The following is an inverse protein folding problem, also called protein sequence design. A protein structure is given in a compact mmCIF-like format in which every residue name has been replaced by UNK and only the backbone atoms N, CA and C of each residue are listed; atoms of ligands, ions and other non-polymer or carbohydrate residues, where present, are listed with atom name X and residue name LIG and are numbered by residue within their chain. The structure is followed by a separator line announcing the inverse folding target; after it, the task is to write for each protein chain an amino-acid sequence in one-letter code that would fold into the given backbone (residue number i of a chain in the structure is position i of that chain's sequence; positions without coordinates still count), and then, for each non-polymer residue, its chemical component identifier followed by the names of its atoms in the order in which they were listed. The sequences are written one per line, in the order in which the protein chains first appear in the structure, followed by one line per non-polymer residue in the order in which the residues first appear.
data_IF_272713195474
#
_entry.id   IF_272713195474
#
_cell.length_a   1.000
_cell.length_b   1.000
_cell.length_c   1.000
_cell.angle_alpha   90.00
_cell.angle_beta   90.00
_cell.angle_gamma   90.00
#
_symmetry.space_group_name_H-M   'P 1'
#
loop_
_entity.id
_entity.type
_entity.pdbx_description
1 polymer ?
#
# COMPACT_ATOMS: atom_id res chain seq x y z
N UNK A 1 -5.01 -1.78 -25.47
CA UNK A 1 -4.49 -0.67 -24.13
C UNK A 1 -2.61 -1.51 -24.31
N UNK A 2 -2.14 0.20 -24.12
CA UNK A 2 -0.50 0.14 -24.45
C UNK A 2 0.13 -0.22 -22.77
N UNK A 3 0.85 -1.40 -22.53
CA UNK A 3 0.80 -1.44 -21.41
C UNK A 3 2.78 -2.05 -21.35
N UNK A 4 3.08 -0.90 -19.88
CA UNK A 4 4.46 -1.31 -19.78
C UNK A 4 5.07 -2.63 -18.61
N UNK A 5 5.14 -3.68 -18.34
CA UNK A 5 5.55 -4.09 -17.16
C UNK A 5 7.07 -4.04 -17.05
N UNK A 6 7.33 -3.75 -15.71
CA UNK A 6 8.27 -2.91 -15.49
C UNK A 6 8.89 -4.09 -14.32
N UNK A 7 10.25 -4.57 -14.83
CA UNK A 7 10.34 -5.72 -13.76
C UNK A 7 11.77 -5.13 -13.54
N UNK A 8 12.76 -6.21 -12.35
CA UNK A 8 14.05 -5.44 -12.03
C UNK A 8 14.85 -5.99 -12.71
N UNK A 9 16.03 -4.99 -12.68
CA UNK A 9 17.20 -5.48 -13.88
C UNK A 9 18.36 -6.08 -13.02
N UNK A 10 19.02 -7.37 -12.42
CA UNK A 10 19.98 -8.23 -11.82
C UNK A 10 21.79 -7.48 -12.29
N UNK A 11 21.57 -7.17 -13.38
CA UNK A 11 22.90 -7.23 -14.08
C UNK A 11 24.23 -6.50 -13.03
N UNK A 12 23.52 -5.39 -12.38
CA UNK A 12 24.63 -4.39 -11.22
C UNK A 12 24.25 -4.83 -9.99
N UNK A 13 23.71 -6.23 -9.43
CA UNK A 13 23.28 -6.30 -8.20
C UNK A 13 24.28 -7.50 -7.88
N UNK A 14 24.41 -7.12 -6.41
CA UNK A 14 25.15 -8.57 -5.64
C UNK A 14 24.65 -9.48 -5.50
N UNK A 15 23.32 -9.54 -5.60
CA UNK A 15 22.50 -10.73 -5.28
C UNK A 15 22.09 -11.17 -5.85
N UNK A 16 22.47 -12.74 -6.16
CA UNK A 16 22.15 -13.59 -6.98
C UNK A 16 20.81 -14.15 -7.04
N UNK A 17 19.90 -13.33 -7.67
CA UNK A 17 18.11 -13.73 -7.65
C UNK A 17 18.00 -14.10 -8.85
N UNK A 18 18.77 -13.79 -9.85
CA UNK A 18 18.35 -14.19 -10.96
C UNK A 18 17.86 -15.52 -11.41
N UNK A 19 18.15 -17.06 -10.43
CA UNK A 19 17.82 -18.29 -10.31
C UNK A 19 16.29 -18.27 -9.65
N UNK A 20 15.95 -17.32 -8.66
CA UNK A 20 14.69 -17.26 -7.81
C UNK A 20 13.83 -16.23 -8.92
N UNK A 21 13.69 -15.28 -9.60
CA UNK A 21 13.06 -14.22 -9.98
C UNK A 21 13.08 -14.45 -11.77
N UNK A 22 13.09 -14.77 -12.03
CA UNK A 22 13.56 -14.93 -13.73
C UNK A 22 12.21 -13.93 -14.57
N UNK A 23 12.40 -13.20 -15.77
CA UNK A 23 11.73 -12.76 -16.06
C UNK A 23 10.58 -13.69 -16.28
N UNK A 24 9.64 -12.59 -16.69
CA UNK A 24 8.04 -12.89 -16.59
C UNK A 24 7.68 -12.15 -17.74
N UNK A 25 6.93 -13.02 -18.58
CA UNK A 25 5.91 -12.91 -19.82
C UNK A 25 4.71 -12.27 -19.41
N UNK A 26 4.06 -11.04 -19.59
CA UNK A 26 2.42 -11.20 -19.45
C UNK A 26 2.06 -11.32 -20.52
N UNK A 27 2.59 -11.12 -21.64
CA UNK A 27 1.56 -11.03 -22.88
C UNK A 27 1.09 -12.40 -23.07
N UNK A 28 1.02 -13.37 -22.65
CA UNK A 28 0.21 -14.79 -22.60
C UNK A 28 -1.21 -14.34 -22.33
N UNK A 29 -1.25 -13.83 -21.04
CA UNK A 29 -2.68 -12.94 -20.55
C UNK A 29 -3.45 -11.88 -21.27
N UNK A 30 -2.66 -10.95 -21.94
CA UNK A 30 -2.97 -9.78 -22.61
C UNK A 30 -3.14 -9.63 -23.91
N UNK A 31 -3.67 -10.86 -24.58
CA UNK A 31 -3.34 -11.03 -26.35
C UNK A 31 -4.16 -10.05 -26.85
N UNK A 32 -5.02 -8.78 -26.30
CA UNK A 32 -5.41 -8.23 -27.04
C UNK A 32 -4.77 -6.80 -27.01
N UNK A 33 -3.79 -6.38 -25.84
CA UNK A 33 -3.05 -5.46 -25.91
C UNK A 33 -1.67 -5.84 -26.07
N UNK A 34 -1.08 -4.21 -26.42
CA UNK A 34 0.41 -4.27 -26.56
C UNK A 34 1.31 -3.93 -25.39
N UNK A 35 1.49 -4.97 -25.22
CA UNK A 35 3.05 -5.21 -24.41
C UNK A 35 4.05 -5.01 -24.30
N UNK A 36 5.21 -4.53 -23.91
CA UNK A 36 6.55 -4.09 -23.84
C UNK A 36 6.66 -4.87 -22.03
N UNK A 37 8.13 -5.00 -22.05
CA UNK A 37 8.72 -5.09 -21.09
C UNK A 37 10.13 -4.30 -20.62
N UNK A 38 10.14 -4.18 -19.54
CA UNK A 38 11.10 -2.92 -19.55
C UNK A 38 11.76 -3.83 -17.86
N UNK A 39 13.26 -3.79 -18.09
CA UNK A 39 14.17 -4.22 -16.97
C UNK A 39 14.60 -2.81 -16.58
N UNK A 40 14.27 -2.36 -15.01
CA UNK A 40 14.84 -1.24 -14.23
C UNK A 40 15.67 -1.62 -13.89
N UNK A 41 17.07 -0.43 -13.82
CA UNK A 41 18.29 -0.82 -13.39
C UNK A 41 18.18 0.70 -12.26
N UNK A 42 18.61 0.06 -11.11
CA UNK A 42 18.34 0.58 -9.40
C UNK A 42 18.74 2.23 -9.52
N UNK A 43 20.08 2.16 -10.24
CA UNK A 43 20.87 3.46 -10.35
C UNK A 43 20.08 4.42 -11.58
N UNK A 44 19.57 4.03 -12.47
CA UNK A 44 18.85 4.90 -13.65
C UNK A 44 17.52 4.70 -13.62
N UNK A 45 16.84 4.41 -12.64
CA UNK A 45 14.93 3.81 -12.76
C UNK A 45 14.23 5.22 -13.24
N UNK A 46 14.83 6.24 -12.17
CA UNK A 46 14.23 7.70 -12.51
C UNK A 46 13.99 8.29 -13.87
N UNK A 47 15.78 7.84 -14.63
CA UNK A 47 16.14 8.25 -16.05
C UNK A 47 15.45 7.37 -17.09
N UNK A 48 14.89 6.28 -16.87
CA UNK A 48 14.27 5.15 -17.56
C UNK A 48 12.67 6.01 -17.42
N UNK A 49 12.31 5.77 -16.02
CA UNK A 49 11.14 5.75 -16.41
C UNK A 49 10.47 7.37 -17.23
N UNK A 50 11.27 7.97 -16.50
CA UNK A 50 10.74 9.55 -17.45
C UNK A 50 11.13 9.79 -18.70
N UNK A 51 11.90 8.50 -19.12
CA UNK A 51 11.66 8.47 -21.03
C UNK A 51 10.87 7.69 -21.72
N UNK A 52 10.33 6.77 -20.06
CA UNK A 52 8.69 6.12 -21.13
C UNK A 52 7.29 6.86 -21.08
N UNK A 53 7.60 8.33 -20.02
CA UNK A 53 6.45 9.06 -19.55
C UNK A 53 5.34 9.64 -20.88
N UNK A 54 6.33 9.83 -22.04
CA UNK A 54 6.00 10.34 -23.23
C UNK A 54 5.68 9.22 -24.38
N UNK A 55 5.85 8.14 -23.89
CA UNK A 55 5.87 6.95 -25.16
C UNK A 55 3.95 6.60 -25.14
N UNK A 56 2.81 6.65 -24.41
CA UNK A 56 1.21 6.66 -24.23
C UNK A 56 1.29 5.34 -23.58
N UNK A 57 2.07 4.85 -22.52
CA UNK A 57 1.40 4.02 -21.62
C UNK A 57 0.17 4.14 -21.09
N UNK A 58 -0.86 2.90 -21.05
CA UNK A 58 -1.83 3.28 -20.31
C UNK A 58 -1.55 2.70 -18.80
N UNK A 59 -0.77 2.00 -18.65
CA UNK A 59 -0.49 1.52 -17.03
C UNK A 59 0.74 0.92 -17.09
N UNK A 60 1.63 1.29 -15.77
CA UNK A 60 2.89 0.07 -15.54
C UNK A 60 2.97 -0.51 -14.83
N UNK A 61 2.63 -2.22 -15.36
CA UNK A 61 2.94 -3.13 -14.17
C UNK A 61 4.18 -3.30 -13.44
N UNK A 62 4.12 -2.88 -12.16
CA UNK A 62 4.99 -3.15 -11.46
C UNK A 62 5.43 -3.93 -10.99
N UNK A 63 6.08 -5.03 -10.91
CA UNK A 63 6.56 -6.14 -10.81
C UNK A 63 8.36 -6.06 -10.09
N UNK A 64 8.46 -5.20 -9.60
CA UNK A 64 9.89 -4.60 -8.55
C UNK A 64 9.75 -4.42 -7.46
N UNK A 65 10.03 -5.95 -6.53
CA UNK A 65 9.50 -6.22 -5.01
C UNK A 65 10.79 -5.91 -4.09
N UNK A 66 12.24 -5.51 -5.03
CA UNK A 66 13.50 -5.39 -3.94
C UNK A 66 13.33 -4.43 -2.53
N UNK A 67 14.27 -5.06 -2.41
CA UNK A 67 14.71 -4.42 -0.72
C UNK A 67 15.16 -3.09 -0.87
N UNK A 68 15.04 -1.85 0.28
CA UNK A 68 15.26 -0.17 -0.59
C UNK A 68 17.08 -0.92 0.06
N UNK A 69 17.42 -0.97 0.51
CA UNK A 69 19.34 -2.01 0.83
C UNK A 69 19.66 -2.30 -0.11
N UNK A 70 18.96 -3.37 -1.14
CA UNK A 70 19.78 -3.73 -2.07
C UNK A 70 19.39 -2.94 -3.39
N UNK A 71 20.69 -3.35 -3.99
CA UNK A 71 20.87 -3.08 -5.36
C UNK A 71 20.30 -2.97 -6.62
N UNK A 72 19.11 -3.05 -5.71
CA UNK A 72 17.34 -3.69 -7.03
C UNK A 72 16.44 -2.93 -6.89
N UNK A 73 16.05 -2.93 -8.32
CA UNK A 73 14.63 -1.68 -8.17
C UNK A 73 13.74 -2.56 -7.05
N UNK A 74 13.24 -1.30 -6.14
CA UNK A 74 12.07 -1.03 -5.18
C UNK A 74 11.53 -0.08 -4.89
N UNK A 75 11.13 0.50 -3.82
CA UNK A 75 10.28 1.53 -3.31
C UNK A 75 10.39 2.94 -3.94
N UNK A 76 11.49 2.86 -4.37
CA UNK A 76 11.97 3.63 -5.35
C UNK A 76 11.01 3.97 -6.47
N UNK A 77 10.82 2.71 -6.90
CA UNK A 77 9.94 3.04 -8.25
C UNK A 77 8.97 3.42 -8.37
N UNK A 78 8.33 2.99 -7.48
CA UNK A 78 6.97 3.14 -6.58
C UNK A 78 6.85 5.04 -6.89
N UNK A 79 8.16 5.47 -5.83
CA UNK A 79 8.30 6.81 -5.54
C UNK A 79 8.15 7.85 -7.15
N UNK A 80 8.99 7.20 -7.72
CA UNK A 80 9.44 7.70 -9.08
C UNK A 80 8.01 8.01 -10.25
N UNK A 81 6.74 6.61 -10.44
CA UNK A 81 5.88 6.69 -10.74
C UNK A 81 5.18 7.67 -10.48
N UNK A 82 4.93 7.76 -9.16
CA UNK A 82 4.23 8.74 -8.31
C UNK A 82 4.47 10.30 -9.00
N UNK A 83 5.88 10.36 -8.63
CA UNK A 83 6.22 12.05 -9.12
C UNK A 83 6.27 12.05 -10.84
N UNK A 84 6.21 11.14 -11.09
CA UNK A 84 6.04 11.20 -12.69
C UNK A 84 4.48 11.35 -12.72
N UNK A 85 3.80 11.57 -12.12
CA UNK A 85 2.01 10.96 -12.11
C UNK A 85 1.92 9.87 -13.17
N UNK A 86 2.51 8.83 -12.95
CA UNK A 86 1.92 7.55 -14.26
C UNK A 86 1.16 6.60 -13.31
N UNK A 87 0.07 6.10 -14.14
CA UNK A 87 -0.64 5.10 -13.85
C UNK A 87 0.20 3.74 -13.11
N UNK A 88 0.29 2.98 -12.15
CA UNK A 88 0.66 1.76 -12.08
C UNK A 88 0.00 0.70 -11.42
N UNK A 89 0.26 -0.46 -11.28
CA UNK A 89 -0.47 -1.76 -10.39
C UNK A 89 0.78 -1.77 -9.47
N UNK A 90 -0.64 -2.67 -7.91
CA UNK A 90 0.62 -2.93 -6.83
C UNK A 90 0.62 -1.51 -5.97
N UNK A 91 0.85 -1.86 -5.11
CA UNK A 91 0.92 -0.61 -3.83
C UNK A 91 1.04 0.48 -3.78
N UNK A 92 0.93 1.49 -2.72
CA UNK A 92 1.83 2.56 -2.86
C UNK A 92 2.78 2.86 -2.02
N UNK A 93 3.42 3.59 -1.58
CA UNK A 93 4.71 3.51 -1.09
C UNK A 93 4.87 3.49 0.39
N UNK A 94 3.69 4.18 1.11
CA UNK A 94 2.83 3.56 2.61
C UNK A 94 2.72 2.02 2.81
N UNK A 95 2.92 1.52 2.21
CA UNK A 95 1.76 0.50 1.98
C UNK A 95 3.01 -1.00 1.87
N UNK A 96 3.76 0.14 1.03
CA UNK A 96 5.85 -0.96 0.60
C UNK A 96 6.01 -2.73 1.45
N UNK A 97 6.18 -1.93 2.76
CA UNK A 97 6.98 -2.57 3.50
C UNK A 97 6.31 -1.43 4.99
N UNK A 98 5.18 -2.27 5.65
CA UNK A 98 5.00 -1.60 6.77
C UNK A 98 5.82 -2.80 8.09
N UNK A 99 5.86 -2.22 8.84
CA UNK A 99 6.16 -2.44 10.45
C UNK A 99 5.60 -3.44 10.83
N UNK A 100 6.29 -4.82 11.04
CA UNK A 100 5.31 -6.13 11.49
C UNK A 100 4.52 -5.56 12.85
N UNK A 101 5.07 -4.89 13.85
CA UNK A 101 4.33 -4.55 15.13
C UNK A 101 3.14 -3.56 14.39
N UNK A 102 3.41 -2.46 13.36
CA UNK A 102 1.89 -2.26 12.93
C UNK A 102 0.87 -3.03 12.29
N UNK A 103 1.43 -3.99 11.55
CA UNK A 103 0.86 -5.35 10.90
C UNK A 103 -0.22 -6.12 12.02
N UNK A 104 0.19 -6.28 13.49
CA UNK A 104 -0.31 -6.77 14.35
C UNK A 104 -1.06 -5.89 15.29
N UNK A 105 -0.84 -4.55 14.95
CA UNK A 105 -1.52 -3.30 15.84
C UNK A 105 -3.26 -3.43 14.74
N UNK A 106 -3.08 -3.47 13.27
CA UNK A 106 -3.88 -3.38 12.55
C UNK A 106 -4.92 -4.25 12.84
N UNK A 107 -4.49 -5.94 12.60
CA UNK A 107 -4.98 -6.88 13.16
C UNK A 107 -5.89 -6.95 14.57
N UNK A 108 -5.52 -6.46 15.71
CA UNK A 108 -5.68 -6.50 17.09
C UNK A 108 -7.21 -5.00 17.01
N UNK A 109 -6.65 -3.98 16.07
CA UNK A 109 -8.24 -2.99 16.07
C UNK A 109 -9.30 -3.85 15.62
N UNK A 110 -9.11 -4.92 14.35
CA UNK A 110 -9.98 -5.73 13.55
C UNK A 110 -10.23 -7.00 14.27
N UNK A 111 -10.45 -6.97 15.81
CA UNK A 111 -10.05 -8.11 16.60
C UNK A 111 -9.86 -9.53 15.90
N UNK A 112 -9.23 -9.09 15.38
CA UNK A 112 -8.20 -10.43 14.94
C UNK A 112 -7.23 -10.97 15.51
N UNK A 113 -7.10 -12.77 15.97
CA UNK A 113 -5.43 -12.61 16.86
C UNK A 113 -4.42 -12.68 16.20
N UNK A 114 -3.19 -12.37 16.96
CA UNK A 114 -1.79 -12.54 16.54
C UNK A 114 -1.27 -13.43 17.35
N UNK A 115 0.02 -13.98 17.14
CA UNK A 115 0.38 -14.53 18.49
C UNK A 115 1.23 -13.12 19.33
N UNK A 116 1.02 -13.76 20.50
CA UNK A 116 1.64 -12.72 21.55
C UNK A 116 3.31 -12.64 21.45
N UNK A 117 3.55 -11.69 21.78
CA UNK A 117 5.18 -10.61 20.83
C UNK A 117 5.79 -9.63 21.83
N UNK A 118 6.77 -9.79 21.49
CA UNK A 118 8.12 -8.54 21.96
C UNK A 118 8.76 -8.28 20.89
N UNK A 119 8.77 -7.01 20.96
CA UNK A 119 10.05 -6.61 20.19
C UNK A 119 11.38 -6.26 20.64
N UNK A 120 12.33 -6.78 20.34
CA UNK A 120 13.63 -6.75 20.85
C UNK A 120 14.50 -5.63 20.30
N UNK A 121 15.00 -4.66 21.01
CA UNK A 121 15.35 -3.39 20.48
C UNK A 121 17.08 -3.94 21.29
N UNK A 122 18.10 -3.26 20.47
CA UNK A 122 19.81 -3.59 20.59
C UNK A 122 20.34 -3.82 21.78
N UNK A 123 19.66 -2.74 22.92
CA UNK A 123 20.28 -3.03 24.48
C UNK A 123 19.31 -3.83 25.23
N UNK A 124 18.33 -4.66 25.05
CA UNK A 124 17.14 -4.96 25.70
C UNK A 124 18.22 -6.72 25.80
N UNK A 125 17.41 -7.17 27.40
CA UNK A 125 18.04 -8.22 27.58
C UNK A 125 16.73 -9.66 27.35
N UNK A 126 17.02 -10.37 26.82
CA UNK A 126 16.01 -11.34 26.01
C UNK A 126 14.68 -11.86 26.72
N UNK A 127 15.50 -12.38 28.52
CA UNK A 127 14.92 -13.26 29.32
C UNK A 127 13.87 -12.53 29.94
N UNK A 128 13.88 -11.12 30.34
CA UNK A 128 13.16 -10.04 30.88
C UNK A 128 12.09 -9.77 30.18
N UNK A 129 12.05 -9.64 28.76
CA UNK A 129 11.67 -9.13 28.14
C UNK A 129 10.37 -9.82 27.37
N UNK A 130 10.82 -11.32 27.33
CA UNK A 130 9.55 -12.95 27.11
C UNK A 130 8.77 -13.04 28.44
N UNK A 131 9.09 -12.65 29.15
CA UNK A 131 8.83 -13.57 30.65
C UNK A 131 7.41 -13.48 30.94
N UNK A 132 6.48 -12.98 29.69
CA UNK A 132 4.95 -13.16 29.70
C UNK A 132 4.94 -13.89 28.38
N UNK A 133 5.26 -14.07 27.61
CA UNK A 133 5.06 -15.18 26.84
C UNK A 133 5.56 -17.16 26.69
N UNK A 134 4.88 -17.78 26.18
CA UNK A 134 4.71 -19.40 26.54
C UNK A 134 5.39 -20.15 25.92
N UNK A 135 6.44 -20.68 25.79
CA UNK A 135 7.19 -21.71 24.98
C UNK A 135 6.25 -22.50 24.40
N UNK A 136 6.67 -22.76 22.93
CA UNK A 136 7.99 -22.70 22.13
C UNK A 136 7.69 -20.83 21.72
N UNK A 137 8.84 -20.44 21.49
CA UNK A 137 8.61 -19.40 21.10
C UNK A 137 9.80 -19.14 19.18
N UNK A 138 9.10 -18.07 18.63
CA UNK A 138 9.39 -18.15 17.14
C UNK A 138 10.20 -16.60 17.40
N UNK A 139 11.87 -16.99 16.24
CA UNK A 139 12.12 -15.64 16.71
C UNK A 139 12.53 -15.06 14.78
N UNK A 140 12.53 -14.21 14.81
CA UNK A 140 13.06 -13.59 13.71
C UNK A 140 13.12 -11.66 13.05
N UNK A 141 14.17 -11.16 12.47
CA UNK A 141 13.72 -9.96 11.94
C UNK A 141 13.17 -9.54 12.12
N UNK A 142 12.71 -8.35 12.87
CA UNK A 142 11.53 -7.66 13.19
C UNK A 142 11.47 -6.53 11.33
N UNK A 143 12.49 -6.47 10.67
CA UNK A 143 12.31 -5.70 9.58
C UNK A 143 13.02 -6.49 8.50
N UNK A 144 12.30 -7.77 7.97
CA UNK A 144 13.11 -8.95 6.82
C UNK A 144 11.79 -9.46 6.84
N UNK A 145 11.83 -9.56 5.21
CA UNK A 145 11.02 -10.12 4.19
C UNK A 145 11.38 -11.61 3.84
N UNK A 146 11.00 -12.28 2.77
CA UNK A 146 11.07 -13.72 2.12
C UNK A 146 12.39 -14.23 3.43
N UNK A 147 11.62 -14.89 4.30
CA UNK A 147 11.91 -15.33 5.33
C UNK A 147 13.77 -15.65 5.83
N UNK A 148 14.01 -14.05 5.45
CA UNK A 148 16.23 -13.58 5.36
C UNK A 148 15.66 -14.01 7.53
N UNK A 149 16.76 -14.18 7.52
CA UNK A 149 17.05 -14.82 8.99
C UNK A 149 16.23 -15.69 10.00
N UNK A 150 15.22 -16.56 8.97
CA UNK A 150 14.50 -17.76 9.57
C UNK A 150 15.21 -18.96 9.23
N UNK A 151 15.50 -20.16 10.13
CA UNK A 151 16.07 -21.19 10.02
C UNK A 151 15.67 -22.32 10.73
N UNK A 152 16.22 -23.33 11.13
CA UNK A 152 15.57 -24.36 12.15
C UNK A 152 15.70 -24.06 13.33
N UNK A 153 16.58 -22.58 13.80
CA UNK A 153 16.56 -22.27 15.11
C UNK A 153 16.08 -20.93 15.75
N UNK A 154 14.89 -20.91 14.71
CA UNK A 154 14.26 -19.56 14.85
C UNK A 154 13.16 -20.38 15.89
N UNK A 155 12.82 -21.32 15.79
CA UNK A 155 11.71 -22.27 17.55
C UNK A 155 12.52 -22.41 18.19
N UNK A 156 12.04 -22.04 19.35
CA UNK A 156 13.18 -22.47 20.30
C UNK A 156 12.40 -22.66 22.11
N UNK A 157 12.63 -24.11 22.56
CA UNK A 157 12.23 -24.38 23.53
C UNK A 157 12.26 -23.98 25.05
N UNK A 158 13.23 -22.83 24.93
CA UNK A 158 13.64 -22.39 25.95
C UNK A 158 14.42 -21.04 26.43
N UNK A 159 15.05 -21.09 27.23
CA UNK A 159 15.65 -19.44 27.42
C UNK A 159 16.99 -19.31 26.95
N UNK A 160 17.69 -20.38 26.79
CA UNK A 160 19.04 -20.42 26.45
C UNK A 160 19.53 -20.28 24.65
N UNK A 161 18.18 -21.36 24.18
CA UNK A 161 17.91 -20.94 23.13
C UNK A 161 17.84 -20.17 22.58
N UNK A 162 16.59 -18.87 22.89
CA UNK A 162 16.38 -18.05 22.77
C UNK A 162 17.58 -17.06 22.87
N UNK A 163 17.97 -16.97 23.92
CA UNK A 163 19.53 -16.17 24.11
C UNK A 163 20.58 -16.06 23.41
N UNK A 164 20.81 -17.48 22.48
CA UNK A 164 21.63 -17.69 21.88
C UNK A 164 21.37 -17.43 20.55
N UNK A 165 19.71 -17.70 19.63
CA UNK A 165 19.55 -17.07 18.55
C UNK A 165 19.11 -15.91 18.35
N UNK A 166 18.78 -14.73 19.35
CA UNK A 166 19.10 -13.34 19.50
C UNK A 166 20.22 -12.94 19.16
N UNK A 167 21.38 -13.64 19.66
CA UNK A 167 22.57 -12.82 19.83
C UNK A 167 23.32 -13.47 18.52
N UNK A 168 22.95 -14.54 17.89
CA UNK A 168 23.42 -14.84 16.40
C UNK A 168 22.69 -13.59 15.39
N UNK A 169 21.53 -13.59 15.57
CA UNK A 169 20.78 -12.37 14.62
C UNK A 169 21.28 -11.06 15.04
N UNK A 170 21.78 -10.89 16.25
CA UNK A 170 22.15 -9.09 16.34
C UNK A 170 23.70 -9.47 15.58
N UNK A 171 24.82 -10.15 15.49
CA UNK A 171 25.93 -10.67 14.75
C UNK A 171 25.92 -10.90 13.71
N UNK A 172 24.74 -11.50 12.98
CA UNK A 172 24.15 -10.89 11.45
C UNK A 172 23.86 -9.03 11.01
N UNK A 173 23.68 -8.43 12.04
CA UNK A 173 23.21 -7.15 12.11
C UNK A 173 22.10 -7.01 11.65
N UNK A 174 21.28 -7.52 12.36
CA UNK A 174 19.68 -7.66 12.58
C UNK A 174 19.32 -6.32 14.38
N UNK A 175 19.13 -5.41 13.85
CA UNK A 175 19.02 -4.95 15.08
C UNK A 175 17.83 -4.93 16.08
N UNK A 176 16.85 -5.15 15.41
CA UNK A 176 15.28 -5.49 16.25
C UNK A 176 14.81 -6.41 15.88
N UNK A 177 14.72 -7.00 16.69
CA UNK A 177 14.16 -8.60 16.93
C UNK A 177 13.00 -8.94 17.12
N UNK A 178 11.63 -9.63 16.43
CA UNK A 178 10.74 -10.06 17.21
C UNK A 178 10.53 -11.44 17.48
N UNK A 179 10.06 -11.73 18.84
CA UNK A 179 9.89 -12.56 19.27
C UNK A 179 8.28 -12.96 19.73
N UNK A 180 8.11 -14.28 18.91
CA UNK A 180 6.45 -14.43 18.99
C UNK A 180 6.33 -15.98 19.77
N UNK A 181 4.89 -16.32 20.50
CA UNK A 181 4.44 -17.33 20.78
C UNK A 181 4.27 -17.89 19.73
N UNK A 182 5.27 -18.90 19.38
CA UNK A 182 5.20 -20.03 18.56
C UNK A 182 3.84 -20.51 18.30
N UNK A 183 2.65 -20.39 16.94
CA UNK A 183 1.12 -20.89 16.58
C UNK A 183 1.42 -22.85 16.32
N UNK A 184 1.30 -23.82 17.08
CA UNK A 184 1.52 -25.14 16.02
C UNK A 184 0.28 -25.10 15.45
N UNK A 185 0.24 -26.22 14.32
CA UNK A 185 -1.00 -25.93 12.96
C UNK A 185 -0.33 -26.25 11.34
N UNK A 186 -2.02 -25.91 11.34
CA UNK A 186 -1.40 -25.20 9.62
C UNK A 186 -0.98 -24.23 9.37
N UNK A 187 -0.53 -23.74 8.23
CA UNK A 187 0.17 -23.04 8.03
C UNK A 187 -1.02 -22.11 6.63
N UNK A 188 -1.58 -21.29 6.49
CA UNK A 188 -2.77 -20.90 5.25
C UNK A 188 -2.27 -19.52 4.66
N UNK A 189 -2.30 -19.08 3.19
CA UNK A 189 -2.07 -17.77 2.90
C UNK A 189 -3.33 -17.76 1.66
N UNK A 190 -3.55 -16.30 2.38
CA UNK A 190 -4.81 -15.38 1.47
C UNK A 190 -4.09 -14.23 0.16
N UNK A 191 -4.65 -14.16 -0.60
CA UNK A 191 -4.41 -13.48 -1.74
C UNK A 191 -5.87 -12.14 -1.89
N UNK A 192 -5.33 -11.10 -1.83
CA UNK A 192 -6.56 -10.17 -1.70
C UNK A 192 -6.26 -8.87 -2.51
N UNK A 193 -7.15 -8.21 -3.58
CA UNK A 193 -6.73 -7.16 -4.16
C UNK A 193 -8.17 -5.97 -4.40
N UNK A 194 -7.32 -4.88 -4.25
CA UNK A 194 -8.57 -4.08 -4.48
C UNK A 194 -9.28 -4.12 -5.20
N UNK A 195 -10.83 -3.79 -5.43
CA UNK A 195 -11.90 -3.91 -6.44
C UNK A 195 -11.67 -2.68 -7.80
N UNK A 196 -11.90 -2.44 -8.95
CA UNK A 196 -11.52 -1.56 -9.53
C UNK A 196 -11.95 0.14 -9.05
N UNK A 197 -13.28 -0.29 -8.37
CA UNK A 197 -14.14 1.24 -8.03
C UNK A 197 -13.25 1.64 -6.33
N UNK A 198 -12.68 0.42 -6.25
CA UNK A 198 -12.19 0.57 -4.69
C UNK A 198 -12.91 0.96 -3.22
N UNK A 199 -14.13 0.45 -3.26
CA UNK A 199 -14.94 -0.17 -2.63
C UNK A 199 -14.85 -1.35 -1.94
N UNK A 200 -14.82 -2.66 -2.32
CA UNK A 200 -14.38 -3.52 -2.33
C UNK A 200 -13.53 -3.77 -2.13
N UNK A 201 -13.11 -4.92 -1.95
CA UNK A 201 -11.99 -6.25 -1.69
C UNK A 201 -11.90 -7.69 -2.07
N UNK A 202 -11.45 -8.01 -3.26
CA UNK A 202 -11.68 -9.63 -3.64
C UNK A 202 -10.62 -10.24 -3.02
N UNK A 203 -11.03 -11.69 -1.94
CA UNK A 203 -10.04 -12.52 -1.41
C UNK A 203 -10.46 -13.63 -1.96
N UNK A 204 -9.33 -14.36 -2.24
CA UNK A 204 -9.32 -15.29 -3.70
C UNK A 204 -9.01 -16.64 -2.48
N UNK A 205 -9.49 -17.84 -3.62
CA UNK A 205 -9.40 -19.38 -2.46
C UNK A 205 -7.92 -19.06 -1.25
N UNK A 206 -7.77 -19.47 -0.33
CA UNK A 206 -6.85 -19.61 0.81
C UNK A 206 -6.00 -21.16 0.09
N UNK A 207 -4.93 -21.00 0.11
CA UNK A 207 -3.87 -22.43 0.02
C UNK A 207 -3.14 -22.74 1.25
N UNK A 208 -3.20 -23.65 1.53
CA UNK A 208 -2.38 -24.45 2.55
C UNK A 208 -1.23 -24.73 1.95
N UNK A 209 0.20 -24.34 3.28
CA UNK A 209 1.10 -25.06 2.76
C UNK A 209 1.59 -26.47 3.25
N UNK A 210 1.55 -27.70 2.94
CA UNK A 210 2.22 -28.68 3.36
C UNK A 210 3.79 -28.76 3.45
N UNK A 211 4.22 -29.02 5.20
CA UNK A 211 5.60 -29.13 5.04
C UNK A 211 6.21 -30.42 5.03
N UNK A 212 7.23 -30.30 4.47
CA UNK A 212 8.10 -31.60 4.37
C UNK A 212 8.29 -32.31 5.99
N UNK A 213 8.37 -33.57 5.63
CA UNK A 213 8.90 -34.04 6.91
C UNK A 213 10.22 -33.71 7.92
N UNK A 214 9.56 -33.55 8.92
CA UNK A 214 10.75 -32.38 9.72
C UNK A 214 10.43 -30.95 9.93
N UNK A 215 9.85 -30.27 9.12
CA UNK A 215 9.71 -28.66 8.71
C UNK A 215 8.06 -28.57 9.67
N UNK A 216 8.09 -27.72 10.44
CA UNK A 216 6.79 -26.74 10.77
C UNK A 216 6.55 -25.46 10.38
N UNK A 217 7.71 -25.08 10.06
CA UNK A 217 7.07 -23.63 9.32
C UNK A 217 8.23 -23.50 8.29
N UNK A 218 8.26 -22.14 7.58
CA UNK A 218 8.68 -22.00 6.13
C UNK A 218 10.12 -21.51 6.65
N UNK A 219 11.16 -22.25 6.67
CA UNK A 219 12.24 -21.62 6.43
C UNK A 219 13.03 -20.63 5.09
N UNK A 220 14.30 -20.10 4.82
CA UNK A 220 14.78 -19.56 3.59
C UNK A 220 15.34 -20.56 2.80
N UNK A 221 15.72 -21.59 3.04
CA UNK A 221 16.01 -22.40 2.84
C UNK A 221 15.15 -23.14 1.84
N UNK A 222 13.94 -23.74 2.75
CA UNK A 222 12.65 -24.32 1.74
C UNK A 222 12.06 -23.26 1.01
N UNK A 223 12.09 -22.33 0.92
CA UNK A 223 12.07 -20.82 0.13
C UNK A 223 12.70 -21.53 -1.68
N UNK A 224 14.08 -21.49 -1.15
CA UNK A 224 15.31 -20.88 -2.47
C UNK A 224 15.69 -22.82 -2.91
N UNK A 225 14.70 -23.75 -2.59
CA UNK A 225 15.40 -25.58 -2.91
C UNK A 225 14.17 -26.07 -3.88
N UNK A 226 14.21 -26.44 -4.68
CA UNK A 226 13.41 -27.10 -5.63
C UNK A 226 11.52 -27.47 -4.75
N UNK A 227 10.52 -26.19 -5.42
CA UNK A 227 9.84 -26.19 -4.79
C UNK A 227 8.83 -27.16 -5.29
N UNK A 228 8.63 -28.46 -3.83
CA UNK A 228 7.69 -29.44 -4.15
C UNK A 228 6.22 -29.16 -4.49
N UNK A 229 5.87 -29.52 -6.14
CA UNK A 229 4.71 -29.29 -6.84
C UNK A 229 3.41 -29.81 -5.62
N UNK A 230 3.63 -30.56 -4.94
CA UNK A 230 2.19 -31.00 -3.79
C UNK A 230 2.49 -30.15 -2.49
N UNK A 231 3.51 -28.86 -2.50
CA UNK A 231 3.52 -28.07 -1.42
C UNK A 231 2.53 -27.21 -0.96
N UNK A 232 1.56 -26.70 -1.83
CA UNK A 232 0.70 -25.88 -1.69
C UNK A 232 -0.76 -26.50 -1.92
N UNK A 233 -1.89 -26.47 -1.39
CA UNK A 233 -2.92 -27.51 -1.54
C UNK A 233 -4.06 -26.35 -1.37
N UNK A 234 -5.34 -26.54 -1.76
CA UNK A 234 -6.43 -25.60 -1.45
C UNK A 234 -6.93 -26.21 -0.16
N UNK A 235 -7.31 -25.21 0.42
CA UNK A 235 -7.96 -25.19 1.80
C UNK A 235 -9.47 -25.88 1.60
N UNK A 236 -9.36 -27.19 2.14
CA UNK A 236 -10.67 -27.54 1.63
C UNK A 236 -11.49 -27.84 2.86
N UNK A 237 -11.76 -26.79 3.32
CA UNK A 237 -12.55 -26.34 4.56
C UNK A 237 -13.28 -25.06 4.39
N UNK A 238 -14.65 -25.10 3.96
CA UNK A 238 -14.99 -24.28 3.56
C UNK A 238 -15.10 -22.74 4.72
N UNK A 239 -15.15 -23.28 5.93
CA UNK A 239 -15.62 -22.59 7.31
C UNK A 239 -14.55 -21.89 7.29
N UNK A 240 -13.39 -22.79 7.45
CA UNK A 240 -12.14 -21.79 7.54
C UNK A 240 -11.66 -20.85 5.93
N UNK A 241 -11.95 -21.57 5.16
CA UNK A 241 -11.96 -20.52 3.76
C UNK A 241 -12.43 -19.82 4.23
N UNK A 242 -13.60 -19.23 4.19
CA UNK A 242 -14.82 -18.31 4.61
C UNK A 242 -13.86 -16.73 5.50
N UNK A 243 -13.33 -18.03 6.81
CA UNK A 243 -12.91 -17.03 8.03
C UNK A 243 -11.89 -16.26 7.91
N UNK A 244 -10.72 -17.05 7.23
CA UNK A 244 -9.99 -16.29 6.59
C UNK A 244 -9.66 -15.39 4.97
N UNK A 245 -10.32 -15.60 4.42
CA UNK A 245 -11.06 -14.51 3.42
C UNK A 245 -11.89 -13.59 4.08
N UNK A 246 -12.33 -13.37 5.20
CA UNK A 246 -13.16 -12.56 5.85
C UNK A 246 -11.86 -11.50 6.86
N UNK A 247 -11.16 -11.98 7.18
CA UNK A 247 -9.90 -11.37 8.12
C UNK A 247 -9.01 -10.90 7.33
N UNK A 248 -8.56 -11.68 6.52
CA UNK A 248 -7.43 -10.86 4.90
C UNK A 248 -8.41 -9.38 4.49
N UNK A 249 -9.48 -10.10 4.30
CA UNK A 249 -10.62 -8.34 3.54
C UNK A 249 -10.26 -7.55 4.73
N UNK A 250 -10.89 -7.53 5.36
CA UNK A 250 -10.42 -7.02 6.78
C UNK A 250 -9.33 -5.79 6.81
N UNK A 251 -8.08 -6.80 7.20
CA UNK A 251 -7.00 -6.03 7.69
C UNK A 251 -6.67 -5.20 6.53
N UNK A 252 -6.75 -5.99 5.20
CA UNK A 252 -6.31 -5.05 3.60
C UNK A 252 -7.25 -3.93 3.80
N UNK A 253 -8.45 -3.50 4.13
CA UNK A 253 -9.17 -2.39 4.31
C UNK A 253 -8.59 -1.45 5.25
N UNK A 254 -8.54 -1.61 6.49
CA UNK A 254 -8.17 -1.46 7.69
C UNK A 254 -6.43 -0.69 7.59
N UNK A 255 -5.77 -0.95 6.84
CA UNK A 255 -4.54 -0.38 5.92
C UNK A 255 -4.65 0.44 4.78
N UNK A 256 -6.00 0.90 4.48
CA UNK A 256 -6.48 1.42 3.26
C UNK A 256 -5.76 0.83 2.01
N UNK A 257 -5.99 -0.80 1.86
CA UNK A 257 -4.78 -1.33 0.81
C UNK A 257 -5.51 -1.11 -0.32
N UNK A 258 -4.66 -0.89 -1.43
CA UNK A 258 -4.61 -0.32 -2.87
C UNK A 258 -3.83 -1.52 -3.38
N UNK A 259 -4.33 -1.81 -4.99
CA UNK A 259 -3.34 -2.88 -5.26
C UNK A 259 -3.76 -4.22 -4.89
N UNK A 260 -2.82 -5.18 -4.39
CA UNK A 260 -3.25 -6.52 -4.11
C UNK A 260 -2.00 -6.96 -3.22
N UNK A 261 -2.45 -7.73 -2.26
CA UNK A 261 -1.74 -8.23 -1.06
C UNK A 261 -1.46 -9.63 -0.68
N UNK A 262 -0.39 -10.28 -0.14
CA UNK A 262 -0.92 -11.95 0.24
C UNK A 262 -0.99 -11.79 1.67
N UNK A 263 -1.45 -12.07 2.61
CA UNK A 263 -1.34 -12.50 3.94
C UNK A 263 -1.49 -13.98 4.50
N UNK A 264 -0.23 -13.95 5.34
CA UNK A 264 -0.42 -15.69 5.68
C UNK A 264 -0.74 -15.84 7.41
N UNK A 265 -1.10 -16.72 7.56
CA UNK A 265 -1.75 -16.81 9.22
C UNK A 265 -1.34 -18.48 9.15
N UNK A 266 -1.92 -18.70 10.30
CA UNK A 266 -1.31 -19.90 11.34
C UNK A 266 -3.12 -20.32 12.04
N UNK A 267 -2.99 -21.30 11.52
CA UNK A 267 -4.72 -22.24 12.26
C UNK A 267 -4.09 -23.48 13.56
N UNK A 268 -3.91 -23.23 14.52
CA UNK A 268 -4.02 -24.16 15.87
C UNK A 268 -4.58 -25.05 15.49
N UNK A 269 -4.79 -26.18 16.54
CA UNK A 269 -5.22 -27.49 16.43
C UNK A 269 -6.62 -27.11 16.66
N UNK A 270 -7.43 -26.54 17.50
CA UNK A 270 -8.18 -26.11 17.99
C UNK A 270 -9.25 -25.07 16.77
N UNK A 271 -8.35 -24.73 16.45
CA UNK A 271 -8.93 -24.26 14.83
C UNK A 271 -8.85 -22.44 14.81
N UNK A 272 -8.47 -22.18 15.96
CA UNK A 272 -8.17 -20.81 15.92
C UNK A 272 -7.15 -19.96 15.01
N UNK A 273 -7.43 -19.25 14.46
CA UNK A 273 -7.07 -18.38 13.53
C UNK A 273 -5.94 -16.90 14.06
N UNK A 274 -5.00 -17.32 13.78
CA UNK A 274 -3.77 -16.06 13.82
C UNK A 274 -2.47 -15.56 12.60
N UNK A 275 -3.21 -13.98 12.27
CA UNK A 275 -2.66 -13.77 11.47
C UNK A 275 -1.24 -13.91 11.76
N UNK A 276 0.05 -13.78 10.92
CA UNK A 276 0.99 -14.09 10.68
C UNK A 276 1.69 -12.44 10.12
N UNK A 277 1.53 -11.81 8.84
CA UNK A 277 2.06 -10.84 8.23
C UNK A 277 1.20 -10.90 7.07
N UNK A 278 1.46 -9.42 6.38
CA UNK A 278 0.88 -8.93 5.35
C UNK A 278 2.07 -8.44 4.17
N UNK A 279 2.28 -9.09 2.93
CA UNK A 279 2.50 -8.75 1.51
C UNK A 279 2.53 -8.47 0.63
N UNK A 280 2.50 -6.53 1.27
CA UNK A 280 1.77 -5.83 -0.62
C UNK A 280 2.75 -5.84 -1.67
N UNK A 281 3.82 -6.33 -1.49
CA UNK A 281 4.93 -6.40 -2.64
C UNK A 281 5.02 -7.99 -2.83
N UNK A 282 3.89 -8.65 -2.54
CA UNK A 282 4.20 -10.37 -3.30
C UNK A 282 4.12 -10.53 -4.46
N UNK A 283 5.33 -11.55 -4.99
CA UNK A 283 5.35 -11.85 -5.93
C UNK A 283 4.31 -12.89 -6.64
N UNK A 284 3.95 -12.48 -7.84
CA UNK A 284 2.94 -12.97 -8.88
C UNK A 284 3.57 -12.98 -10.05
N UNK A 285 2.50 -13.89 -10.84
CA UNK A 285 2.92 -14.33 -12.36
C UNK A 285 4.08 -14.73 -12.64
N UNK A 286 4.58 -15.91 -11.61
CA UNK A 286 6.01 -16.77 -12.17
C UNK A 286 5.69 -17.64 -12.94
N UNK A 287 6.56 -18.41 -14.07
CA UNK A 287 6.49 -19.23 -15.03
C UNK A 287 6.43 -20.54 -14.39
N UNK A 288 6.20 -21.34 -15.06
CA UNK A 288 6.29 -22.95 -14.05
C UNK A 288 6.94 -23.34 -13.64
N UNK A 289 7.12 -23.79 -12.66
CA UNK A 289 8.89 -24.48 -11.88
C UNK A 289 9.12 -23.36 -11.05
N UNK A 290 8.62 -21.81 -11.12
CA UNK A 290 9.03 -20.69 -10.43
C UNK A 290 7.90 -20.15 -9.32
N UNK A 291 7.05 -20.79 -9.66
CA UNK A 291 5.37 -20.46 -9.03
C UNK A 291 5.67 -20.03 -7.34
N UNK A 292 5.31 -18.49 -6.92
CA UNK A 292 5.05 -19.00 -5.50
C UNK A 292 3.77 -19.11 -4.95
N UNK A 293 3.54 -18.49 -3.84
CA UNK A 293 2.53 -19.05 -2.99
C UNK A 293 1.07 -18.44 -3.48
N UNK A 294 1.10 -16.84 -4.37
CA UNK A 294 0.39 -16.19 -5.24
C UNK A 294 -0.28 -16.79 -6.08
N UNK A 295 1.02 -17.44 -7.26
CA UNK A 295 0.91 -18.12 -8.32
C UNK A 295 -0.31 -19.37 -7.92
N UNK A 296 0.16 -20.17 -7.09
CA UNK A 296 -0.82 -21.30 -6.76
C UNK A 296 -2.55 -20.73 -6.12
N UNK A 297 -2.51 -19.66 -5.14
CA UNK A 297 -3.85 -19.42 -5.49
C UNK A 297 -4.56 -19.22 -6.51
N UNK A 298 -3.92 -18.39 -7.58
CA UNK A 298 -4.72 -17.69 -8.70
C UNK A 298 -4.92 -18.99 -9.37
N UNK A 299 -3.84 -20.08 -9.69
CA UNK A 299 -4.18 -21.27 -10.49
C UNK A 299 -5.72 -22.20 -9.81
N UNK A 300 -5.98 -22.14 -8.71
CA UNK A 300 -6.89 -22.90 -7.81
C UNK A 300 -8.12 -21.49 -7.70
N UNK A 301 -7.92 -20.56 -8.22
CA UNK A 301 -9.52 -19.47 -8.08
C UNK A 301 -9.72 -19.75 -9.61
N UNK A 302 -11.09 -19.72 -9.74
CA UNK A 302 -11.78 -19.04 -10.49
C UNK A 302 -11.27 -17.83 -11.45
N UNK A 303 -10.94 -17.13 -11.14
CA UNK A 303 -10.72 -15.28 -11.72
C UNK A 303 -9.18 -15.82 -12.97
N UNK A 304 -8.69 -16.57 -11.89
CA UNK A 304 -6.78 -17.14 -12.38
C UNK A 304 -5.97 -15.98 -12.35
N UNK A 305 -4.85 -16.42 -13.22
CA UNK A 305 -3.41 -15.12 -13.45
C UNK A 305 -4.28 -14.31 -14.23
N UNK A 306 -5.44 -14.73 -15.23
CA UNK A 306 -5.46 -13.93 -16.31
C UNK A 306 -6.81 -12.69 -15.74
N UNK A 307 -7.38 -12.80 -14.92
CA UNK A 307 -8.68 -12.36 -14.28
C UNK A 307 -8.11 -11.83 -13.63
N UNK A 308 -6.98 -11.94 -12.43
CA UNK A 308 -6.19 -11.09 -11.70
C UNK A 308 -5.76 -10.27 -12.22
N UNK A 309 -4.99 -10.13 -13.34
CA UNK A 309 -4.31 -9.33 -14.11
C UNK A 309 -5.16 -7.99 -14.57
N UNK A 310 -6.01 -8.36 -15.14
CA UNK A 310 -7.03 -7.55 -15.00
C UNK A 310 -7.55 -6.84 -14.59
N UNK A 311 -7.73 -6.95 -13.41
CA UNK A 311 -8.26 -6.65 -12.11
C UNK A 311 -8.08 -5.43 -11.75
N UNK A 312 -6.24 -5.77 -11.29
CA UNK A 312 -5.14 -5.01 -11.14
C UNK A 312 -4.57 -3.84 -11.63
N UNK A 313 -5.10 -4.39 -13.02
CA UNK A 313 -5.02 -2.87 -14.44
C UNK A 313 -6.34 -2.35 -13.92
N UNK A 314 -7.15 -2.59 -14.06
CA UNK A 314 -8.41 -1.56 -13.80
C UNK A 314 -8.49 -1.20 -12.93
N UNK A 315 -7.64 -1.58 -11.57
CA UNK A 315 -7.61 -1.24 -10.10
C UNK A 315 -6.83 0.30 -10.29
N UNK A 316 -5.42 -0.30 -10.75
CA UNK A 316 -4.48 0.99 -11.19
C UNK A 316 -5.20 2.30 -11.69
N UNK A 317 -5.50 2.02 -12.99
CA UNK A 317 -5.74 3.02 -14.06
C UNK A 317 -7.06 4.01 -13.36
N UNK A 318 -8.10 3.35 -12.76
CA UNK A 318 -8.85 3.85 -11.75
C UNK A 318 -8.36 4.78 -10.81
N UNK A 319 -7.74 4.65 -9.98
CA UNK A 319 -6.96 4.86 -8.83
C UNK A 319 -6.23 6.24 -9.42
N UNK A 320 -5.80 5.82 -10.52
CA UNK A 320 -5.06 7.01 -10.97
C UNK A 320 -5.69 7.94 -11.35
N UNK A 321 -6.78 8.07 -12.13
CA UNK A 321 -7.91 8.99 -12.46
C UNK A 321 -8.67 9.18 -11.28
N UNK A 322 -9.15 8.47 -10.10
CA UNK A 322 -8.95 9.24 -8.94
C UNK A 322 -8.14 9.97 -8.19
N UNK A 323 -6.92 10.13 -8.42
CA UNK A 323 -6.42 11.24 -8.37
C UNK A 323 -5.66 12.43 -8.86
N UNK A 324 -6.33 12.37 -10.63
CA UNK A 324 -6.09 13.50 -11.06
C UNK A 324 -6.42 14.64 -10.71
N UNK A 325 -6.13 15.67 -10.89
CA UNK A 325 -6.41 17.08 -10.34
C UNK A 325 -7.63 17.25 -11.75
N UNK A 326 -8.75 17.67 -11.30
CA UNK A 326 -10.13 17.69 -12.13
C UNK A 326 -10.00 19.12 -12.97
N UNK A 327 -8.74 20.02 -12.09
CA UNK A 327 -9.07 21.45 -12.33
C UNK A 327 -7.95 22.33 -12.68
N UNK A 328 -8.16 23.24 -13.54
CA UNK A 328 -6.31 23.81 -13.60
C UNK A 328 -6.76 25.70 -13.44
N UNK A 329 -5.81 26.75 -13.22
CA UNK A 329 -5.77 27.73 -12.84
C UNK A 329 -5.67 28.39 -14.37
N UNK A 330 -6.56 29.52 -14.77
CA UNK A 330 -6.15 29.87 -15.76
C UNK A 330 -6.34 31.61 -16.17
N UNK A 331 -6.23 32.77 -16.62
CA UNK A 331 -6.19 33.96 -16.28
C UNK A 331 -7.43 34.27 -16.61
N UNK A 332 -8.01 35.10 -16.05
CA UNK A 332 -9.95 35.54 -16.06
C UNK A 332 -9.88 37.08 -16.26
N UNK A 333 -10.09 38.04 -17.39
CA UNK A 333 -10.40 38.48 -17.34
C UNK A 333 -10.86 39.89 -16.72
N UNK A 334 -11.89 39.50 -15.88
CA UNK A 334 -13.04 40.06 -14.82
C UNK A 334 -11.81 40.07 -13.31
N UNK A 335 -11.56 38.72 -12.85
CA UNK A 335 -11.36 38.73 -11.51
C UNK A 335 -9.56 38.19 -11.67
N UNK A 336 -8.96 38.62 -12.93
CA UNK A 336 -7.12 38.49 -12.53
C UNK A 336 -6.94 37.09 -13.23
N UNK A 337 -7.56 35.99 -13.07
CA UNK A 337 -7.65 34.45 -12.53
C UNK A 337 -9.07 33.52 -12.13
N UNK A 338 -9.02 32.70 -12.66
CA UNK A 338 -10.09 31.45 -12.20
C UNK A 338 -9.30 29.96 -12.41
N UNK A 339 -9.96 29.44 -11.54
CA UNK A 339 -10.44 27.89 -11.87
C UNK A 339 -11.30 27.09 -12.51
N UNK A 340 -10.67 26.38 -13.74
CA UNK A 340 -11.25 26.00 -14.29
C UNK A 340 -11.46 24.15 -14.51
N UNK A 341 -12.94 23.37 -14.69
CA UNK A 341 -12.59 22.05 -14.81
C UNK A 341 -11.92 22.17 -16.15
N UNK A 342 -10.93 21.03 -15.53
CA UNK A 342 -10.24 19.84 -16.97
C UNK A 342 -10.53 18.59 -17.49
N UNK A 343 -11.74 18.22 -16.85
CA UNK A 343 -12.47 17.15 -16.89
C UNK A 343 -13.77 17.52 -16.33
N UNK A 344 -14.34 16.37 -16.67
CA UNK A 344 -15.78 16.64 -16.32
C UNK A 344 -16.05 16.28 -14.74
N UNK A 345 -16.57 17.20 -13.73
CA UNK A 345 -16.93 16.72 -12.50
C UNK A 345 -18.28 16.19 -12.21
N UNK A 346 -18.85 15.38 -11.74
CA UNK A 346 -19.97 14.93 -11.35
C UNK A 346 -20.38 15.23 -10.13
N UNK A 347 -22.29 15.77 -9.73
CA UNK A 347 -22.65 16.23 -8.51
C UNK A 347 -22.31 15.34 -7.21
N UNK A 348 -21.83 16.10 -6.47
CA UNK A 348 -21.38 15.69 -4.88
C UNK A 348 -19.95 15.19 -4.83
N UNK A 349 -19.51 15.66 -6.22
CA UNK A 349 -17.79 15.29 -6.21
C UNK A 349 -17.15 16.17 -4.90
N UNK A 350 -15.87 15.21 -4.43
CA UNK A 350 -15.42 16.76 -3.49
C UNK A 350 -13.94 16.98 -4.73
N UNK A 351 -13.96 18.37 -4.92
CA UNK A 351 -12.82 18.90 -5.87
C UNK A 351 -11.78 19.30 -4.95
N UNK A 352 -12.19 20.11 -3.70
CA UNK A 352 -10.29 20.07 -3.19
C UNK A 352 -11.34 19.59 -1.10
N UNK A 353 -9.98 18.94 -0.96
CA UNK A 353 -10.52 18.34 0.40
C UNK A 353 -9.37 19.13 1.24
N UNK A 354 -10.32 19.79 2.19
CA UNK A 354 -9.51 20.74 3.54
C UNK A 354 -9.93 20.00 4.43
N UNK A 355 -10.79 18.85 4.73
CA UNK A 355 -10.21 17.90 6.02
C UNK A 355 -8.97 17.05 6.56
N UNK A 356 -8.26 16.66 5.46
CA UNK A 356 -7.23 16.14 5.33
C UNK A 356 -5.69 16.96 5.30
N UNK A 357 -6.06 18.46 5.24
CA UNK A 357 -5.01 19.30 5.37
C UNK A 357 -4.50 20.05 6.66
N UNK A 358 -3.03 20.15 6.97
CA UNK A 358 -2.87 20.67 8.04
C UNK A 358 -3.59 22.35 7.66
N UNK A 359 -3.96 22.67 9.21
CA UNK A 359 -4.66 23.81 9.14
C UNK A 359 -4.64 24.77 10.76
N UNK A 360 -4.54 26.04 10.44
CA UNK A 360 -4.28 26.62 11.34
C UNK A 360 -5.70 27.17 12.01
N UNK A 361 -6.25 27.36 13.20
CA UNK A 361 -6.53 28.07 13.99
C UNK A 361 -5.93 29.36 14.30
N UNK A 362 -6.90 30.60 13.92
CA UNK A 362 -6.65 31.79 14.48
C UNK A 362 -8.20 32.79 14.74
N UNK A 363 -7.12 33.56 15.20
CA UNK A 363 -8.90 34.41 16.28
C UNK A 363 -8.54 35.60 15.54
N UNK A 364 -9.86 36.10 15.43
CA UNK A 364 -9.57 37.69 14.50
C UNK A 364 -8.73 38.76 15.57
N UNK A 365 -9.10 38.61 16.80
CA UNK A 365 -8.20 39.43 17.65
C UNK A 365 -6.38 39.65 17.50
N UNK A 366 -5.89 38.00 17.30
CA UNK A 366 -4.69 37.91 16.30
C UNK A 366 -4.32 38.80 15.53
N UNK A 367 -4.80 38.29 14.82
CA UNK A 367 -4.75 38.83 13.37
C UNK A 367 -4.36 40.56 13.56
N UNK A 368 -5.56 41.25 13.92
CA UNK A 368 -5.25 42.74 13.87
C UNK A 368 -4.47 43.53 14.99
N UNK A 369 -4.30 42.57 16.19
CA UNK A 369 -3.18 42.91 16.96
C UNK A 369 -1.93 42.51 16.77
N UNK A 370 -1.46 41.91 15.90
CA UNK A 370 0.08 41.35 15.49
C UNK A 370 0.35 41.01 14.27
N UNK A 371 -0.60 41.04 13.11
CA UNK A 371 -0.68 40.93 11.89
C UNK A 371 -0.28 42.36 11.61
N UNK A 372 0.71 42.65 10.11
CA UNK A 372 0.37 43.30 9.21
C UNK A 372 -0.04 44.00 8.33
N UNK A 373 -0.60 44.98 8.14
CA UNK A 373 -1.52 44.99 7.30
C UNK A 373 -1.95 44.43 5.91
N UNK A 374 -0.74 44.21 5.36
CA UNK A 374 -0.96 43.27 4.03
C UNK A 374 -1.72 41.77 4.52
N UNK A 375 -0.65 41.59 5.45
CA UNK A 375 -1.60 40.07 5.85
C UNK A 375 -2.29 39.94 6.61
N UNK A 376 -3.34 41.09 7.10
CA UNK A 376 -4.86 41.25 7.67
C UNK A 376 -5.49 41.51 6.08
N UNK A 377 -5.27 42.17 4.98
CA UNK A 377 -5.99 41.91 3.94
C UNK A 377 -5.94 40.40 3.32
N UNK A 378 -4.85 39.48 3.22
CA UNK A 378 -4.96 38.35 3.16
C UNK A 378 -5.44 37.48 3.64
N UNK A 379 -5.34 37.37 5.11
CA UNK A 379 -6.51 36.98 6.48
C UNK A 379 -7.97 37.31 5.78
N UNK A 380 -8.75 38.72 5.59
CA UNK A 380 -9.81 38.73 4.94
C UNK A 380 -10.39 38.16 3.80
N UNK A 381 -9.28 37.98 2.62
CA UNK A 381 -9.76 37.10 1.73
C UNK A 381 -9.66 35.84 1.73
N UNK A 382 -9.13 35.10 2.64
CA UNK A 382 -9.04 33.03 1.83
C UNK A 382 -8.84 32.97 3.47
N UNK A 383 -9.31 33.25 4.70
CA UNK A 383 -9.59 32.83 5.93
C UNK A 383 -10.92 32.46 5.90
N UNK A 384 -11.30 30.91 6.05
CA UNK A 384 -12.48 30.54 6.57
C UNK A 384 -13.34 30.39 7.87
N UNK A 385 -14.06 31.21 8.22
CA UNK A 385 -14.52 31.53 9.21
C UNK A 385 -15.71 30.09 10.16
N UNK A 386 -15.22 30.17 11.10
CA UNK A 386 -15.73 28.95 12.09
C UNK A 386 -16.88 29.78 12.96
N UNK A 387 -16.49 30.76 13.27
CA UNK A 387 -17.00 31.98 14.03
C UNK A 387 -16.93 33.61 13.27
N UNK A 388 -17.64 34.40 14.29
CA UNK A 388 -17.00 35.29 14.15
C UNK A 388 -15.53 36.00 14.63
N UNK A 389 -15.33 35.31 15.60
CA UNK A 389 -13.56 35.46 15.99
C UNK A 389 -12.49 34.74 15.88
N UNK A 390 -13.15 33.32 15.28
CA UNK A 390 -12.43 31.94 14.95
C UNK A 390 -12.33 32.13 13.69
N UNK A 391 -11.23 31.74 13.15
CA UNK A 391 -11.20 31.07 11.55
C UNK A 391 -9.71 30.15 11.37
N UNK A 392 -10.18 28.93 10.22
CA UNK A 392 -9.38 28.56 9.84
C UNK A 392 -8.38 29.24 8.89
N UNK A 393 -6.70 29.32 8.79
CA UNK A 393 -5.82 29.54 7.27
C UNK A 393 -5.52 28.35 7.34
N UNK A 394 -5.33 27.93 6.06
CA UNK A 394 -4.19 26.69 5.34
C UNK A 394 -2.77 27.39 5.22
N UNK A 395 -2.20 26.72 5.88
CA UNK A 395 -0.97 27.13 5.84
C UNK A 395 0.07 26.64 4.82
N UNK A 396 -0.45 25.87 3.82
CA UNK A 396 -0.22 25.57 2.06
C UNK A 396 -0.37 26.83 1.35
N UNK A 397 0.37 26.47 0.41
CA UNK A 397 0.57 26.97 -1.06
C UNK A 397 -1.12 27.71 -1.37
N UNK A 398 -1.06 28.83 -1.14
CA UNK A 398 -3.03 29.62 -1.93
C UNK A 398 -3.19 28.95 -2.89
N UNK A 399 -1.87 28.44 -3.73
CA UNK A 399 -2.34 28.04 -5.45
C UNK A 399 -3.12 26.71 -5.40
N UNK A 400 -3.23 25.98 -4.14
CA UNK A 400 -3.60 24.58 -4.27
C UNK A 400 -4.95 24.32 -3.86
N UNK A 401 -5.99 25.79 -2.74
CA UNK A 401 -7.08 26.07 -2.75
C UNK A 401 -7.23 27.64 -3.42
N UNK A 402 -6.55 27.43 -4.14
CA UNK A 402 -7.28 28.98 -4.95
C UNK A 402 -8.78 29.70 -5.04
N UNK A 403 -8.93 30.89 -4.46
CA UNK A 403 -10.09 31.38 -4.44
C UNK A 403 -10.63 30.98 -5.63
N UNK A 404 -11.96 30.50 -5.61
CA UNK A 404 -12.93 30.46 -6.40
C UNK A 404 -13.41 31.84 -6.73
N UNK A 405 -14.18 32.04 -8.13
CA UNK A 405 -14.53 33.49 -8.32
C UNK A 405 -16.04 33.48 -7.48
N UNK A 406 -16.63 34.67 -7.36
CA UNK A 406 -18.00 34.60 -6.58
C UNK A 406 -18.34 34.43 -7.95
N UNK A 407 -19.91 33.73 -7.69
CA UNK A 407 -20.88 33.56 -8.23
C UNK A 407 -22.41 33.42 -7.67
N UNK A 408 -23.71 34.08 -8.03
CA UNK A 408 -24.33 33.98 -7.39
C UNK A 408 -25.61 32.65 -7.03
N UNK A 409 -25.43 31.69 -8.62
CA UNK A 409 -25.71 30.65 -8.84
C UNK A 409 -24.17 29.94 -9.16
N UNK A 410 -23.63 29.57 -7.87
CA UNK A 410 -22.57 28.79 -7.82
C UNK A 410 -22.97 27.21 -8.23
N UNK A 411 -21.49 26.78 -9.04
CA UNK A 411 -21.39 25.51 -9.42
C UNK A 411 -20.96 24.62 -8.12
N UNK A 412 -20.26 24.90 -7.60
CA UNK A 412 -19.09 24.23 -6.06
C UNK A 412 -19.84 25.09 -4.50
N UNK A 413 -19.96 23.97 -3.58
CA UNK A 413 -20.12 25.00 -2.42
C UNK A 413 -19.38 23.45 -1.32
N UNK A 414 -19.48 24.05 -0.06
CA UNK A 414 -18.64 23.63 0.85
C UNK A 414 -19.79 22.62 1.79
N UNK A 415 -19.06 21.63 2.08
CA UNK A 415 -19.67 20.36 2.58
C UNK A 415 -18.64 20.14 4.13
N UNK A 416 -18.81 20.57 5.38
CA UNK A 416 -17.34 20.68 5.88
C UNK A 416 -16.54 21.36 5.38
N UNK A 417 -15.40 21.05 5.36
CA UNK A 417 -13.89 22.01 5.10
C UNK A 417 -13.81 21.36 3.18
N UNK A 418 -14.69 20.66 3.16
CA UNK A 418 -14.29 20.31 1.71
C UNK A 418 -15.09 21.22 0.75
N UNK A 419 -15.01 21.38 -0.47
CA UNK A 419 -15.42 21.46 -1.70
C UNK A 419 -15.97 20.76 -2.39
N UNK A 420 -16.98 20.74 -2.32
CA UNK A 420 -17.84 19.95 -3.36
C UNK A 420 -18.69 20.31 -4.92
N UNK A 421 -19.08 19.52 -5.64
CA UNK A 421 -19.42 19.68 -7.07
C UNK A 421 -21.01 20.27 -6.61
N UNK A 422 -21.95 20.95 -6.61
CA UNK A 422 -23.54 21.25 -6.33
C UNK A 422 -24.44 20.80 -7.40
N UNK A 423 -23.52 20.76 -8.48
CA UNK A 423 -24.26 20.51 -9.85
C UNK A 423 -23.36 19.41 -10.84
N UNK A 424 -23.50 18.93 -12.11
CA UNK A 424 -22.39 18.51 -12.64
C UNK A 424 -21.79 19.21 -13.74
N UNK A 425 -20.85 19.58 -14.02
CA UNK A 425 -19.93 20.63 -14.26
C UNK A 425 -18.74 20.01 -15.57
N UNK A 426 -19.30 20.71 -16.05
CA UNK A 426 -18.57 20.44 -17.63
C UNK A 426 -17.01 20.56 -17.94
N UNK A 427 -16.01 19.96 -18.87
CA UNK A 427 -15.13 20.52 -19.23
C UNK A 427 -14.87 21.83 -19.72
N UNK A 428 -13.86 22.93 -18.42
CA UNK A 428 -13.52 24.26 -19.57
C UNK A 428 -14.76 25.20 -18.47
N UNK A 429 -15.46 24.80 -17.83
CA UNK A 429 -16.14 25.32 -16.91
C UNK A 429 -15.92 25.94 -16.02
N UNK A 430 -15.63 27.04 -15.65
CA UNK A 430 -15.32 28.21 -14.03
C UNK A 430 -15.98 27.48 -12.93
N UNK A 431 -14.77 26.69 -11.99
CA UNK A 431 -15.56 26.32 -10.31
C UNK A 431 -15.84 27.97 -10.20
N UNK A 432 -17.26 27.94 -9.50
CA UNK A 432 -17.27 29.21 -8.78
C UNK A 432 -18.17 28.90 -7.40
N UNK A 433 -17.96 30.16 -6.45
CA UNK A 433 -18.59 29.98 -5.44
C UNK A 433 -19.50 30.97 -4.75
N UNK A 434 -20.46 30.82 -3.95
CA UNK A 434 -21.43 32.23 -3.89
C UNK A 434 -20.48 32.64 -2.00
N UNK A 435 -20.19 33.85 -2.44
CA UNK A 435 -19.48 34.48 -0.87
C UNK A 435 -20.24 34.98 -0.18
N UNK A 436 -21.60 34.92 -0.44
CA UNK A 436 -22.41 35.28 0.45
C UNK A 436 -22.14 34.53 1.98
N UNK A 437 -22.17 33.33 1.58
CA UNK A 437 -22.45 32.15 2.42
C UNK A 437 -20.91 32.68 3.70
N UNK A 438 -20.05 33.39 3.30
CA UNK A 438 -18.82 33.49 3.98
C UNK A 438 -19.68 34.74 5.31
N UNK A 439 -19.87 35.69 4.55
CA UNK A 439 -20.13 36.83 5.25
C UNK A 439 -21.55 37.32 6.41
N UNK A 440 -21.70 35.81 6.77
CA UNK A 440 -23.18 35.85 7.67
C UNK A 440 -22.74 35.24 9.24
#
# INVERSE_FOLDING_TARGET
MKICVLQPDYSTSSVDYKEYDPPRDLSRWLPNDEVTHIFLNKLSTYQQLKSLQYEGYDIFINLCEGYLEWTVPSIDVIHYLDLLNLPYTGPNALLYDPPKTLMKYVAFCEGIATPDYVLLLPTDYPAKQVSKLSYPLFIKPAKAGDSLGINHQSRVENIGELEQRVAELRAEGYREILVETYIPGRELTVLVAADPDGKQVHSFEPVEYRFPEGYTFKTYSLKTSALHPNANIICDDPILSSALKQAAAKIFTSFQGVGYARMDFRVDNEGNIYFLEVNFTCSVFYTDGYEGSADYILQNDSIGQAGFLQLIIQEGINRHRRKQKKYTMRGNALAGYGIYAILPIHSGEIIFKGEGKSQRLITRREVMQHWSPEDQITFKRYAYPLSSELFILWDDNPSEWAPQNHHCEPNTGYDGLNVIALREIANGEELTLDYANFLN
#
